data_IF_022520394569
#
_entry.id   IF_022520394569
#
_cell.length_a   1.000
_cell.length_b   1.000
_cell.length_c   1.000
_cell.angle_alpha   90.00
_cell.angle_beta   90.00
_cell.angle_gamma   90.00
#
_symmetry.space_group_name_H-M   'P 1'
#
loop_
_entity.id
_entity.type
_entity.pdbx_description
1 polymer ?
#
# COMPACT_ATOMS: atom_id res chain seq x y z
N UNK A 1 -12.25 30.41 25.78
CA UNK A 1 -12.00 31.41 27.09
C UNK A 1 -11.41 31.45 27.72
N UNK A 2 -10.15 32.31 27.87
CA UNK A 2 -9.11 32.15 29.55
C UNK A 2 -9.95 33.28 29.89
N UNK A 3 -10.12 33.49 31.44
CA UNK A 3 -10.32 34.37 32.16
C UNK A 3 -8.70 34.65 32.79
N UNK A 4 -8.35 35.84 32.86
CA UNK A 4 -6.72 35.76 32.92
C UNK A 4 -6.49 36.22 34.58
N UNK A 5 -5.75 36.72 35.44
CA UNK A 5 -5.50 37.36 36.26
C UNK A 5 -6.33 38.10 36.93
N UNK A 6 -6.09 39.13 35.80
CA UNK A 6 -7.16 40.47 36.02
C UNK A 6 -8.63 40.33 35.42
N UNK A 7 -9.27 39.56 35.33
CA UNK A 7 -10.63 39.48 35.05
C UNK A 7 -10.63 39.30 33.57
N UNK A 8 -9.97 39.88 32.77
CA UNK A 8 -9.93 40.07 31.22
C UNK A 8 -10.56 38.53 30.69
N UNK A 9 -11.44 38.85 29.74
CA UNK A 9 -11.75 37.46 28.84
C UNK A 9 -10.79 37.62 27.82
N UNK A 10 -9.93 36.60 27.65
CA UNK A 10 -9.09 36.49 26.43
C UNK A 10 -9.74 35.64 25.65
N UNK A 11 -9.58 35.77 23.94
CA UNK A 11 -9.80 34.61 23.07
C UNK A 11 -8.49 34.25 23.33
N UNK A 12 -9.21 32.52 23.52
CA UNK A 12 -8.07 31.39 23.65
C UNK A 12 -8.09 30.79 22.19
N UNK A 13 -6.94 30.27 21.50
CA UNK A 13 -6.70 29.82 20.50
C UNK A 13 -6.15 28.22 20.74
N UNK A 14 -7.31 27.54 19.98
CA UNK A 14 -6.68 26.12 20.16
C UNK A 14 -6.48 25.44 18.87
N UNK A 15 -5.56 24.93 19.21
CA UNK A 15 -4.89 23.60 17.98
C UNK A 15 -5.80 22.35 18.02
N UNK A 16 -6.74 22.48 16.54
CA UNK A 16 -7.20 21.17 16.13
C UNK A 16 -6.80 20.22 15.77
N UNK A 17 -5.44 19.63 16.32
CA UNK A 17 -4.78 18.57 15.95
C UNK A 17 -5.57 17.44 15.12
N UNK A 18 -6.75 16.98 15.70
CA UNK A 18 -7.54 15.94 15.33
C UNK A 18 -7.90 16.17 13.52
N UNK A 19 -8.77 17.64 13.62
CA UNK A 19 -9.16 18.21 12.25
C UNK A 19 -8.00 18.98 11.06
N UNK A 20 -6.28 18.90 11.58
CA UNK A 20 -5.17 19.82 10.55
C UNK A 20 -5.47 19.13 9.34
N UNK A 21 -5.27 20.29 8.63
CA UNK A 21 -5.55 20.66 6.88
C UNK A 21 -4.69 20.22 6.25
N UNK A 22 -3.53 20.38 7.02
CA UNK A 22 -1.82 19.95 6.59
C UNK A 22 -1.20 20.29 7.72
N UNK A 23 0.00 19.30 8.18
CA UNK A 23 0.98 19.46 9.28
C UNK A 23 2.00 18.77 8.61
N UNK A 24 3.47 19.90 8.63
CA UNK A 24 5.06 19.22 9.22
C UNK A 24 5.08 18.72 9.99
N UNK A 25 6.17 17.69 10.41
CA UNK A 25 7.27 17.56 11.42
C UNK A 25 8.52 17.14 11.25
N UNK A 26 9.35 17.95 12.18
CA UNK A 26 10.89 17.99 11.60
C UNK A 26 11.24 17.52 12.65
N UNK A 27 12.16 16.27 12.25
CA UNK A 27 12.53 15.66 13.82
C UNK A 27 14.35 16.42 13.74
N UNK A 28 14.91 17.46 14.63
CA UNK A 28 15.66 17.76 14.47
C UNK A 28 16.98 17.31 15.32
N UNK A 29 16.65 16.08 15.84
CA UNK A 29 17.55 15.46 16.18
C UNK A 29 18.55 14.53 15.03
N UNK A 30 17.49 13.74 14.11
CA UNK A 30 17.37 13.02 13.00
C UNK A 30 18.28 14.16 12.16
N UNK A 31 17.75 14.97 12.03
CA UNK A 31 18.61 15.61 10.99
C UNK A 31 19.85 16.65 11.50
N UNK A 32 20.38 16.52 12.62
CA UNK A 32 21.92 17.30 13.03
C UNK A 32 22.63 15.41 13.12
N UNK A 33 22.13 14.41 13.57
CA UNK A 33 22.80 13.40 13.60
C UNK A 33 23.03 12.47 12.72
N UNK A 34 22.00 12.85 11.37
CA UNK A 34 22.01 11.80 10.26
C UNK A 34 22.06 12.94 9.06
N UNK A 35 23.15 13.38 9.06
CA UNK A 35 22.98 14.58 7.16
C UNK A 35 22.76 14.26 6.10
N UNK A 36 22.72 12.50 5.89
CA UNK A 36 22.04 11.58 4.57
C UNK A 36 20.56 11.49 5.30
N UNK A 37 20.13 11.24 5.86
CA UNK A 37 18.85 11.46 6.64
C UNK A 37 17.76 11.83 5.84
N UNK A 38 17.05 11.43 4.65
CA UNK A 38 16.12 12.27 4.15
C UNK A 38 14.75 12.09 5.12
N UNK A 39 14.69 11.45 6.36
CA UNK A 39 13.21 10.97 6.66
C UNK A 39 13.33 11.95 8.46
N UNK A 40 13.84 13.17 8.20
CA UNK A 40 13.57 13.92 9.52
C UNK A 40 12.66 14.88 9.24
N UNK A 41 11.72 14.53 8.15
CA UNK A 41 10.66 15.74 7.73
C UNK A 41 9.37 14.46 7.05
N UNK A 42 8.68 15.03 7.81
CA UNK A 42 6.95 13.97 7.76
C UNK A 42 6.00 14.51 7.68
N UNK A 43 5.17 14.21 6.22
CA UNK A 43 3.86 15.29 6.18
C UNK A 43 2.15 14.17 6.47
N UNK A 44 1.82 15.10 7.00
CA UNK A 44 0.40 14.67 6.60
C UNK A 44 -0.61 15.35 5.65
N UNK A 45 -0.17 14.84 4.40
CA UNK A 45 -1.41 15.00 3.32
C UNK A 45 -3.06 15.19 3.87
N UNK A 46 -3.47 16.23 4.71
CA UNK A 46 -4.36 16.49 4.52
C UNK A 46 -5.59 16.61 3.54
N UNK A 47 -6.93 16.34 4.27
CA UNK A 47 -8.17 16.49 2.72
C UNK A 47 -8.02 17.27 1.60
N UNK A 48 -7.66 18.40 1.74
CA UNK A 48 -7.00 19.80 1.29
C UNK A 48 -7.10 19.76 -0.14
N UNK A 49 -6.36 18.69 -0.63
CA UNK A 49 -6.41 18.28 -2.09
C UNK A 49 -4.82 18.79 -2.62
N UNK A 50 -4.22 17.91 -3.74
CA UNK A 50 -3.12 18.03 -4.05
C UNK A 50 -2.21 19.42 -3.96
N UNK A 51 -3.10 20.68 -4.82
CA UNK A 51 -2.72 21.67 -5.10
C UNK A 51 -1.98 22.60 -3.45
N UNK A 52 -3.39 22.27 -2.72
CA UNK A 52 -2.56 22.94 -1.44
C UNK A 52 -1.54 22.52 -0.77
N UNK A 53 -1.22 20.85 -0.90
CA UNK A 53 -0.08 20.25 -0.22
C UNK A 53 1.29 20.72 -1.23
N UNK A 54 1.01 20.68 -2.13
CA UNK A 54 1.99 21.00 -3.21
C UNK A 54 2.89 22.82 -2.93
N UNK A 55 1.48 23.52 -2.80
CA UNK A 55 2.09 25.20 -2.20
C UNK A 55 2.99 24.86 -0.91
N UNK A 56 2.43 24.10 -0.04
CA UNK A 56 2.74 24.01 1.41
C UNK A 56 4.54 23.29 1.50
N UNK A 57 4.51 22.51 0.47
CA UNK A 57 5.90 21.97 0.76
C UNK A 57 6.87 23.17 -0.58
N UNK A 58 6.33 24.14 -1.36
CA UNK A 58 7.16 24.81 -2.07
C UNK A 58 7.52 26.35 -0.90
N UNK A 59 6.45 26.16 0.17
CA UNK A 59 6.78 27.21 1.29
C UNK A 59 7.42 26.85 2.25
N UNK A 60 7.30 25.68 2.34
CA UNK A 60 8.85 24.84 3.10
C UNK A 60 9.86 25.00 2.55
N UNK A 61 9.92 24.85 1.09
CA UNK A 61 11.36 24.55 0.84
C UNK A 61 11.83 23.27 0.66
N UNK A 62 10.91 22.33 0.75
CA UNK A 62 10.88 21.29 1.68
C UNK A 62 10.34 19.98 0.64
N UNK A 63 10.86 18.92 0.23
CA UNK A 63 10.62 18.00 -1.14
C UNK A 63 10.36 16.71 -0.08
N UNK A 64 9.51 15.63 -0.40
CA UNK A 64 9.05 14.33 0.33
C UNK A 64 10.08 13.59 0.34
N UNK A 65 11.07 12.94 1.59
CA UNK A 65 11.94 12.19 1.41
C UNK A 65 11.44 11.02 1.20
N UNK A 66 10.93 10.28 1.46
CA UNK A 66 10.34 8.78 0.83
C UNK A 66 8.95 8.82 0.75
N UNK A 67 8.27 8.54 -0.20
CA UNK A 67 7.23 8.00 -0.47
C UNK A 67 6.89 6.63 -0.61
N UNK A 68 6.35 5.83 0.56
CA UNK A 68 6.28 4.88 1.03
C UNK A 68 5.24 3.78 -0.20
N UNK A 69 4.34 4.57 -0.46
CA UNK A 69 3.48 3.51 -2.08
C UNK A 69 4.38 3.67 -3.50
N UNK A 70 5.20 4.30 -3.62
CA UNK A 70 6.49 4.12 -4.91
C UNK A 70 7.11 3.19 -3.96
N UNK A 71 8.12 2.99 -2.77
CA UNK A 71 8.61 2.06 -2.48
C UNK A 71 7.91 0.37 -2.26
N UNK A 72 6.55 0.76 -2.16
CA UNK A 72 5.65 -1.07 -1.95
C UNK A 72 5.50 -1.25 -3.08
N UNK A 73 5.05 -0.51 -4.19
CA UNK A 73 5.33 -0.87 -5.76
C UNK A 73 6.49 -1.15 -6.33
N UNK A 74 7.51 -0.45 -6.16
CA UNK A 74 8.72 -1.26 -6.51
C UNK A 74 9.11 -2.51 -5.77
N UNK A 75 8.91 -2.57 -4.66
CA UNK A 75 9.00 -4.09 -4.06
C UNK A 75 7.95 -5.09 -4.78
N UNK A 76 7.22 -4.59 -5.02
CA UNK A 76 6.00 -5.54 -6.12
C UNK A 76 6.28 -5.77 -7.37
N UNK A 77 7.43 -5.01 -7.89
CA UNK A 77 7.38 -4.99 -8.86
C UNK A 77 8.97 -6.32 -9.26
N UNK A 78 9.69 -6.03 -8.01
CA UNK A 78 11.12 -6.51 -8.05
C UNK A 78 10.54 -8.35 -7.62
N UNK A 79 9.49 -8.25 -6.86
CA UNK A 79 9.29 -9.83 -6.80
C UNK A 79 8.59 -10.42 -7.96
N UNK A 80 7.37 -9.63 -8.59
CA UNK A 80 7.06 -10.28 -10.01
C UNK A 80 8.10 -10.61 -10.98
N UNK A 81 9.39 -9.64 -10.98
CA UNK A 81 10.42 -9.87 -11.87
C UNK A 81 11.46 -11.09 -11.45
N UNK A 82 11.92 -11.02 -10.06
CA UNK A 82 12.31 -11.99 -9.39
C UNK A 82 11.85 -13.16 -9.63
N UNK A 83 10.70 -13.54 -9.57
CA UNK A 83 9.39 -14.60 -9.79
C UNK A 83 9.78 -15.24 -11.19
N UNK A 84 9.81 -14.43 -12.52
CA UNK A 84 9.82 -14.46 -13.34
C UNK A 84 11.07 -14.84 -13.92
N UNK A 85 12.30 -14.23 -13.73
CA UNK A 85 13.46 -14.84 -13.82
C UNK A 85 14.13 -15.92 -13.88
N UNK A 86 13.47 -16.67 -12.47
CA UNK A 86 13.45 -18.03 -12.12
C UNK A 86 12.80 -18.88 -12.59
N UNK A 87 12.23 -18.63 -13.58
CA UNK A 87 10.80 -19.04 -14.28
C UNK A 87 9.46 -19.86 -13.21
N UNK A 88 9.58 -19.50 -12.47
CA UNK A 88 8.55 -20.14 -11.87
C UNK A 88 7.47 -20.19 -12.33
N UNK A 89 6.57 -21.06 -12.35
CA UNK A 89 4.95 -21.60 -12.38
C UNK A 89 4.18 -20.76 -11.79
N UNK A 90 2.55 -20.23 -12.21
CA UNK A 90 1.81 -19.85 -11.90
C UNK A 90 1.37 -19.89 -10.15
N UNK A 91 1.42 -21.53 -10.06
CA UNK A 91 0.96 -21.41 -8.72
C UNK A 91 1.82 -21.35 -8.05
N UNK A 92 3.36 -21.18 -8.04
CA UNK A 92 5.19 -21.46 -7.15
C UNK A 92 4.94 -19.84 -7.25
N UNK A 93 4.55 -19.25 -8.39
CA UNK A 93 4.51 -17.76 -8.59
C UNK A 93 3.64 -17.01 -7.30
N UNK A 94 2.79 -17.48 -7.09
CA UNK A 94 1.44 -17.28 -6.66
C UNK A 94 1.27 -17.50 -4.55
N UNK A 95 2.22 -19.00 -4.80
CA UNK A 95 2.92 -18.66 -2.99
C UNK A 95 3.70 -17.87 -2.78
N UNK A 96 4.95 -17.58 -3.48
CA UNK A 96 5.64 -16.69 -3.20
C UNK A 96 5.59 -15.48 -2.87
N UNK A 97 4.52 -14.75 -3.72
CA UNK A 97 3.73 -13.59 -3.52
C UNK A 97 3.29 -13.14 -2.03
N UNK A 98 2.33 -14.88 -1.99
CA UNK A 98 1.65 -14.74 -0.42
C UNK A 98 3.02 -14.67 0.50
N UNK A 99 3.85 -15.10 0.21
CA UNK A 99 4.78 -15.32 1.55
C UNK A 99 5.67 -13.75 1.94
N UNK A 100 5.66 -13.08 0.61
CA UNK A 100 6.16 -11.74 0.48
C UNK A 100 5.19 -10.80 1.17
N UNK A 101 3.38 -11.25 0.82
CA UNK A 101 2.58 -10.82 1.49
C UNK A 101 2.34 -11.12 3.21
N UNK A 102 2.24 -12.03 3.54
CA UNK A 102 2.63 -12.63 5.06
C UNK A 102 3.47 -11.63 5.92
N UNK A 103 4.97 -11.70 5.21
CA UNK A 103 5.97 -10.57 6.19
C UNK A 103 5.62 -9.32 5.96
N UNK A 104 5.23 -8.83 4.88
CA UNK A 104 4.65 -7.10 5.01
C UNK A 104 3.85 -6.79 6.24
N UNK A 105 2.40 -7.97 6.10
CA UNK A 105 1.43 -7.84 6.43
C UNK A 105 1.93 -8.21 8.19
N UNK A 106 2.87 -8.78 8.68
CA UNK A 106 2.69 -8.91 9.97
C UNK A 106 3.82 -7.99 10.36
N UNK A 107 4.72 -7.35 9.92
CA UNK A 107 5.13 -5.93 9.89
C UNK A 107 4.58 -4.69 10.33
N UNK A 108 3.15 -4.70 8.90
CA UNK A 108 1.78 -3.43 9.12
C UNK A 108 1.65 -3.90 10.49
N UNK A 109 1.47 -4.82 10.88
CA UNK A 109 0.47 -5.16 12.13
C UNK A 109 1.15 -4.98 14.02
N UNK A 110 2.85 -5.17 13.22
CA UNK A 110 3.75 -4.85 14.55
C UNK A 110 3.52 -2.86 14.42
N UNK A 111 3.52 -2.29 13.10
CA UNK A 111 4.03 -0.87 13.35
C UNK A 111 5.33 -0.96 12.84
N UNK A 112 5.83 -1.79 12.07
CA UNK A 112 7.45 -2.12 12.29
C UNK A 112 7.30 -1.37 10.55
N UNK A 113 8.65 -1.10 10.00
CA UNK A 113 9.08 -0.92 8.59
C UNK A 113 9.46 -2.56 7.73
N UNK A 114 9.17 -2.17 6.79
CA UNK A 114 9.78 -3.46 5.88
C UNK A 114 11.27 -3.22 5.75
N UNK A 115 11.63 -4.18 6.07
CA UNK A 115 13.20 -4.04 5.65
C UNK A 115 13.48 -5.08 4.82
N UNK A 116 14.23 -4.64 3.43
CA UNK A 116 14.45 -5.88 1.96
C UNK A 116 15.44 -6.89 2.50
N UNK A 117 16.19 -6.23 3.52
CA UNK A 117 17.55 -7.76 3.62
C UNK A 117 16.81 -8.59 4.68
N UNK A 118 15.87 -8.48 5.63
CA UNK A 118 15.18 -9.31 6.53
C UNK A 118 14.15 -10.22 6.24
N UNK A 119 13.26 -9.60 4.35
CA UNK A 119 12.44 -9.61 3.55
C UNK A 119 12.99 -11.06 2.85
N UNK A 120 14.35 -10.47 2.19
CA UNK A 120 15.25 -11.72 1.64
C UNK A 120 15.54 -12.85 2.40
N UNK A 121 16.14 -12.64 3.20
CA UNK A 121 15.88 -13.68 4.24
C UNK A 121 14.82 -14.63 4.74
N UNK A 122 13.61 -14.07 4.75
CA UNK A 122 12.61 -14.62 5.19
C UNK A 122 12.51 -15.71 4.00
N UNK A 123 12.56 -15.30 2.63
CA UNK A 123 12.40 -15.79 1.47
C UNK A 123 13.26 -17.18 0.94
N UNK A 124 12.85 -17.85 0.09
CA UNK A 124 13.62 -18.81 -0.14
C UNK A 124 14.39 -18.16 -1.95
N UNK A 125 15.96 -18.33 -1.57
CA UNK A 125 16.09 -17.82 -3.08
C UNK A 125 15.76 -18.85 -4.11
N UNK A 126 15.72 -18.14 -5.41
CA UNK A 126 15.57 -18.35 -6.62
C UNK A 126 16.80 -18.60 -7.50
N UNK A 127 16.80 -19.83 -7.51
CA UNK A 127 18.49 -20.22 -8.73
C UNK A 127 19.32 -20.18 -7.36
N UNK A 128 20.38 -19.18 -8.01
CA UNK A 128 21.81 -18.84 -7.61
C UNK A 128 21.70 -17.18 -6.59
N UNK A 129 20.66 -16.40 -6.50
CA UNK A 129 20.91 -15.04 -6.27
C UNK A 129 19.57 -15.16 -4.93
N UNK A 130 19.94 -14.13 -3.95
CA UNK A 130 18.62 -13.93 -2.79
C UNK A 130 17.99 -12.64 -3.71
N UNK A 131 16.82 -12.92 -3.23
CA UNK A 131 15.98 -11.08 -3.55
C UNK A 131 16.97 -10.03 -3.18
N UNK A 132 17.29 -9.81 -2.15
CA UNK A 132 18.10 -8.62 -2.04
C UNK A 132 19.55 -8.12 -3.43
N UNK A 133 20.19 -9.68 -3.49
CA UNK A 133 20.91 -9.31 -3.97
C UNK A 133 20.20 -9.44 -5.63
N UNK A 134 19.13 -9.63 -5.99
CA UNK A 134 18.39 -9.76 -7.19
C UNK A 134 18.21 -7.98 -7.66
N UNK A 135 17.39 -7.59 -6.41
CA UNK A 135 17.11 -6.36 -6.46
C UNK A 135 17.82 -4.87 -6.60
N UNK A 136 19.27 -5.37 -5.92
CA UNK A 136 20.61 -4.51 -6.31
C UNK A 136 21.19 -4.48 -7.65
N UNK A 137 21.20 -5.77 -8.60
CA UNK A 137 21.52 -6.01 -9.43
C UNK A 137 20.65 -5.68 -10.55
N UNK A 138 19.43 -5.73 -10.24
CA UNK A 138 18.68 -5.51 -11.46
C UNK A 138 18.40 -3.49 -11.27
N UNK A 139 19.03 -2.88 -9.98
CA UNK A 139 19.17 -1.21 -9.80
C UNK A 139 17.73 -0.83 -9.46
N UNK A 140 16.88 -2.15 -8.81
CA UNK A 140 15.88 -1.08 -7.94
C UNK A 140 16.20 -0.51 -7.03
N UNK A 141 15.68 1.22 -7.14
CA UNK A 141 16.03 2.05 -5.86
C UNK A 141 15.24 1.98 -4.76
N UNK A 142 15.38 0.62 -3.91
CA UNK A 142 14.76 0.28 -3.22
C UNK A 142 15.76 0.68 -1.46
N UNK A 143 15.17 1.44 -0.91
CA UNK A 143 15.24 1.72 0.79
C UNK A 143 15.54 0.78 1.12
N UNK A 144 16.28 0.66 1.98
CA UNK A 144 17.11 -0.26 3.26
C UNK A 144 15.35 -0.68 4.23
N UNK A 145 15.15 0.05 4.59
CA UNK A 145 14.10 0.15 5.12
C UNK A 145 12.55 1.18 4.79
N UNK A 146 11.08 0.71 4.82
CA UNK A 146 10.53 1.65 4.31
C UNK A 146 8.92 1.27 4.88
N UNK A 147 7.57 2.33 5.56
CA UNK A 147 6.93 1.46 5.75
C UNK A 147 6.03 0.45 4.99
N UNK A 148 5.13 -0.40 5.44
CA UNK A 148 3.98 -1.01 4.62
C UNK A 148 3.18 -0.26 3.82
N UNK A 149 2.54 -0.36 2.82
CA UNK A 149 0.98 0.36 2.32
C UNK A 149 0.27 -0.72 2.24
N UNK A 150 -0.65 -1.08 3.09
CA UNK A 150 -1.64 -1.67 3.26
C UNK A 150 -2.16 -2.19 1.53
N UNK A 151 -2.80 -1.02 1.28
CA UNK A 151 -3.37 -0.77 -0.35
C UNK A 151 -2.55 -1.93 -1.40
N UNK A 152 -1.71 -1.29 -1.12
CA UNK A 152 -0.28 -1.26 -2.35
C UNK A 152 0.30 -3.38 -2.35
N UNK A 153 -0.29 -3.35 -0.68
CA UNK A 153 0.82 -4.88 -0.55
C UNK A 153 -0.36 -6.01 -0.80
N UNK A 154 -2.21 -5.33 -0.53
CA UNK A 154 -3.07 -6.00 -1.03
C UNK A 154 -2.94 -6.55 -2.23
N UNK A 155 -2.64 -5.91 -3.52
CA UNK A 155 -2.20 -6.31 -5.02
C UNK A 155 -1.34 -7.19 -5.13
N UNK A 156 -0.68 -8.04 -4.10
CA UNK A 156 0.32 -9.26 -4.07
C UNK A 156 -0.73 -10.18 -3.83
N UNK A 157 -2.13 -10.44 -3.51
CA UNK A 157 -2.67 -11.95 -3.14
C UNK A 157 -3.62 -11.57 -3.82
N UNK A 158 -4.13 -9.82 -4.59
CA UNK A 158 -5.73 -9.93 -4.89
C UNK A 158 -5.32 -9.56 -6.34
N UNK A 159 -6.80 -9.59 -7.43
CA UNK A 159 -6.74 -9.09 -8.44
C UNK A 159 -7.84 -8.16 -7.99
N UNK A 160 -8.09 -6.75 -8.76
CA UNK A 160 -8.80 -5.46 -7.87
C UNK A 160 -8.98 -5.08 -9.64
N UNK A 161 -10.29 -4.40 -9.63
CA UNK A 161 -10.87 -3.56 -11.21
C UNK A 161 -11.77 -3.29 -11.10
N UNK A 162 -12.15 -1.97 -11.16
CA UNK A 162 -13.41 -0.88 -11.71
C UNK A 162 -13.41 -0.35 -13.08
N UNK A 163 -14.96 -0.76 -13.35
CA UNK A 163 -15.33 0.41 -14.63
C UNK A 163 -16.57 -0.14 -14.96
N UNK A 164 -17.23 0.62 -15.62
CA UNK A 164 -18.65 0.43 -16.16
C UNK A 164 -19.56 0.48 -14.67
N UNK A 165 -19.65 1.21 -13.70
CA UNK A 165 -20.26 1.00 -12.54
C UNK A 165 -20.09 -0.79 -12.04
N UNK A 166 -19.28 -1.61 -12.38
CA UNK A 166 -18.66 -3.23 -11.61
C UNK A 166 -17.59 -2.88 -11.20
N UNK A 167 -17.10 -3.12 -10.13
CA UNK A 167 -15.98 -3.01 -9.29
C UNK A 167 -15.82 -4.90 -8.59
N UNK A 168 -14.67 -5.66 -9.10
CA UNK A 168 -14.57 -6.87 -8.63
C UNK A 168 -13.59 -6.71 -8.03
N UNK A 169 -13.28 -7.83 -7.15
CA UNK A 169 -12.09 -7.87 -6.23
C UNK A 169 -11.87 -9.46 -5.91
N UNK A 170 -11.16 -10.08 -6.14
CA UNK A 170 -11.11 -11.84 -5.66
C UNK A 170 -9.30 -12.04 -5.18
N UNK A 171 -9.44 -13.07 -4.44
CA UNK A 171 -8.16 -13.57 -4.25
C UNK A 171 -7.28 -13.97 -5.25
N UNK A 172 -6.03 -13.83 -5.97
CA UNK A 172 -5.47 -14.60 -7.24
C UNK A 172 -5.04 -16.25 -7.03
N UNK A 173 -5.61 -16.68 -6.19
CA UNK A 173 -5.86 -18.33 -6.25
C UNK A 173 -6.58 -18.40 -6.80
N UNK A 174 -7.86 -17.83 -6.51
CA UNK A 174 -9.49 -18.44 -7.11
C UNK A 174 -9.10 -18.38 -8.45
N UNK A 175 -8.54 -17.42 -9.44
CA UNK A 175 -8.02 -17.64 -10.63
C UNK A 175 -7.72 -18.78 -11.46
N UNK A 176 -8.61 -19.24 -11.70
CA UNK A 176 -8.66 -20.81 -12.84
C UNK A 176 -9.24 -22.43 -11.42
N UNK A 177 -9.27 -21.72 -10.81
CA UNK A 177 -10.17 -22.71 -9.84
C UNK A 177 -11.73 -22.06 -9.52
N UNK A 178 -12.24 -20.71 -9.56
CA UNK A 178 -13.52 -20.36 -9.07
C UNK A 178 -14.13 -19.30 -10.07
N UNK A 179 -12.74 -18.60 -10.59
CA UNK A 179 -12.64 -17.57 -11.58
C UNK A 179 -12.23 -17.72 -12.66
N UNK A 180 -12.68 -17.76 -14.23
CA UNK A 180 -12.07 -17.79 -15.10
C UNK A 180 -11.90 -17.06 -16.25
N UNK A 181 -11.03 -16.55 -16.74
CA UNK A 181 -11.42 -15.40 -17.33
C UNK A 181 -10.67 -16.17 -18.94
N UNK A 182 -11.40 -15.47 -19.97
CA UNK A 182 -11.29 -16.00 -21.37
C UNK A 182 -10.76 -14.99 -22.23
N UNK A 183 -9.44 -14.81 -22.51
CA UNK A 183 -8.51 -13.73 -23.38
C UNK A 183 -9.25 -13.71 -24.82
N UNK A 184 -9.78 -14.17 -25.19
CA UNK A 184 -10.70 -14.37 -26.74
C UNK A 184 -11.78 -13.18 -26.67
N UNK A 185 -12.30 -13.92 -25.39
CA UNK A 185 -14.16 -13.21 -25.76
C UNK A 185 -14.29 -12.55 -24.68
N UNK A 186 -12.73 -12.11 -23.71
CA UNK A 186 -12.68 -10.89 -22.98
C UNK A 186 -14.29 -11.46 -21.33
N UNK A 187 -14.44 -12.69 -21.26
CA UNK A 187 -15.31 -13.12 -20.22
C UNK A 187 -14.80 -13.50 -19.06
N UNK A 188 -15.04 -12.81 -18.27
CA UNK A 188 -15.16 -13.38 -16.71
C UNK A 188 -16.05 -14.21 -16.01
N UNK A 189 -15.88 -15.92 -15.78
CA UNK A 189 -16.67 -16.76 -15.65
C UNK A 189 -16.14 -16.77 -13.80
N UNK A 190 -17.37 -16.39 -12.92
CA UNK A 190 -17.39 -16.92 -11.48
C UNK A 190 -18.06 -17.96 -11.06
N UNK A 191 -17.44 -19.44 -10.75
CA UNK A 191 -18.31 -20.52 -10.38
C UNK A 191 -18.31 -20.46 -9.23
N UNK A 192 -19.69 -20.71 -8.57
CA UNK A 192 -20.30 -20.53 -7.56
C UNK A 192 -20.27 -19.27 -6.78
N UNK A 193 -21.46 -18.26 -7.42
CA UNK A 193 -21.88 -16.76 -6.81
C UNK A 193 -21.85 -16.90 -5.45
N UNK A 194 -21.10 -15.75 -4.54
CA UNK A 194 -21.25 -15.48 -3.52
C UNK A 194 -22.72 -15.50 -2.78
N UNK A 195 -23.19 -16.33 -1.31
CA UNK A 195 -24.47 -16.41 -0.75
C UNK A 195 -25.03 -15.28 -0.99
N UNK A 196 -24.54 -14.23 -0.56
CA UNK A 196 -25.00 -12.89 -0.46
C UNK A 196 -25.38 -12.25 -1.73
N UNK A 197 -24.53 -12.30 -2.40
CA UNK A 197 -24.79 -12.07 -4.35
C UNK A 197 -25.98 -13.17 -4.77
N UNK A 198 -26.17 -14.26 -4.51
CA UNK A 198 -27.29 -15.14 -4.86
C UNK A 198 -28.52 -14.97 -4.25
N UNK A 199 -28.48 -14.66 -3.29
CA UNK A 199 -29.64 -13.98 -2.21
C UNK A 199 -30.44 -12.92 -3.08
N UNK A 200 -29.37 -12.18 -2.98
CA UNK A 200 -29.82 -10.77 -3.86
C UNK A 200 -30.51 -11.15 -5.24
N UNK A 201 -29.92 -11.97 -6.16
CA UNK A 201 -30.15 -12.13 -7.70
C UNK A 201 -31.49 -12.68 -7.29
N UNK A 202 -31.63 -13.80 -6.46
CA UNK A 202 -32.99 -14.60 -5.87
C UNK A 202 -34.22 -13.71 -5.57
N UNK A 203 -34.12 -12.97 -4.72
CA UNK A 203 -34.60 -11.64 -3.96
C UNK A 203 -34.94 -11.21 -5.69
N UNK A 204 -34.19 -10.55 -6.63
CA UNK A 204 -34.52 -9.68 -7.26
C UNK A 204 -35.76 -10.22 -8.45
N UNK A 205 -34.92 -11.59 -8.87
CA UNK A 205 -36.02 -12.61 -9.73
C UNK A 205 -37.21 -12.64 -9.36
N UNK A 206 -37.54 -13.18 -8.04
CA UNK A 206 -39.03 -13.54 -7.25
C UNK A 206 -39.93 -12.30 -7.23
N UNK A 207 -39.13 -10.96 -7.31
CA UNK A 207 -40.00 -9.80 -7.26
C UNK A 207 -40.50 -9.23 -8.23
N UNK A 208 -40.24 -10.06 -9.95
CA UNK A 208 -40.65 -9.72 -10.73
C UNK A 208 -41.84 -10.53 -11.48
N UNK A 209 -41.99 -11.33 -10.79
CA UNK A 209 -43.38 -12.31 -11.07
C UNK A 209 -44.96 -11.61 -10.30
N UNK A 210 -45.09 -10.28 -9.82
CA UNK A 210 -45.53 -9.76 -9.56
C UNK A 210 -46.27 -8.39 -10.32
#
# INVERSE_FOLDING_TARGET
>A
MRVNEQLDISSTHYLDIPHADIVARIDLTEWETNPESQRYLTFLKGRVGRKVADFFMDFLGASAGLDAKAQNRGLLQAVDDYCADAQLDKNERQQYRQQVYSYCNEQLQAGEEIEVAALSQELPPLGEKTFHAFSEEQGYELEESFPADRSTLRQLTKFAGSGGRLTINFDAMLLGERIFWDPTTDTLTIKGTPPNLRDQLQRCLSSGDK
#
